data_IF_014839466978
#
_entry.id   IF_014839466978
#
_cell.length_a   1.000
_cell.length_b   1.000
_cell.length_c   1.000
_cell.angle_alpha   90.00
_cell.angle_beta   90.00
_cell.angle_gamma   90.00
#
_symmetry.space_group_name_H-M   'P 1'
#
loop_
_entity.id
_entity.type
_entity.pdbx_description
1 polymer ?
#
# COMPACT_ATOMS: atom_id res chain seq x y z
N UNK A 1 -15.37 31.07 9.32
CA UNK A 1 -15.35 30.08 10.43
C UNK A 1 -15.84 30.37 11.96
N UNK A 2 -16.77 29.87 12.41
CA UNK A 2 -16.91 29.78 14.21
C UNK A 2 -16.29 29.50 14.80
N UNK A 3 -16.07 30.06 16.25
CA UNK A 3 -15.44 29.74 17.47
C UNK A 3 -16.38 28.65 18.33
N UNK A 4 -15.95 27.39 18.20
CA UNK A 4 -16.61 26.23 18.99
C UNK A 4 -15.79 26.08 20.51
N UNK A 5 -14.68 26.34 20.66
CA UNK A 5 -14.53 25.94 22.29
C UNK A 5 -13.13 27.11 21.92
N UNK A 6 -12.76 27.15 23.43
CA UNK A 6 -11.51 28.07 24.04
C UNK A 6 -10.45 26.96 24.32
N UNK A 7 -8.91 27.09 24.23
CA UNK A 7 -8.12 26.41 25.26
C UNK A 7 -8.08 27.54 26.68
N UNK A 8 -8.17 26.54 27.47
CA UNK A 8 -8.45 26.84 28.81
C UNK A 8 -6.92 26.09 30.00
N UNK A 9 -6.54 26.77 31.41
CA UNK A 9 -5.54 26.44 32.16
C UNK A 9 -5.75 25.23 32.72
N UNK A 10 -6.88 25.22 32.98
CA UNK A 10 -7.60 24.20 33.89
C UNK A 10 -7.24 22.93 32.68
N UNK A 11 -6.92 21.54 32.90
CA UNK A 11 -6.62 20.48 32.10
C UNK A 11 -8.16 19.70 31.47
N UNK A 12 -8.78 20.70 31.52
CA UNK A 12 -10.18 19.52 31.87
C UNK A 12 -10.88 19.77 30.14
N UNK A 13 -11.63 18.93 29.66
CA UNK A 13 -12.71 18.89 28.76
C UNK A 13 -14.12 19.37 29.30
N UNK A 14 -14.23 20.67 29.26
CA UNK A 14 -15.58 21.13 29.42
C UNK A 14 -16.98 21.22 28.23
N UNK A 15 -17.78 20.49 28.20
CA UNK A 15 -19.17 21.06 26.95
C UNK A 15 -20.19 21.64 27.94
N UNK A 16 -20.06 22.35 26.61
CA UNK A 16 -22.02 23.37 27.70
C UNK A 16 -22.96 23.04 25.96
N UNK A 17 -23.74 22.42 26.80
CA UNK A 17 -25.23 22.82 25.44
C UNK A 17 -26.64 23.08 26.80
N UNK A 18 -26.89 24.12 25.51
CA UNK A 18 -27.79 25.41 26.59
C UNK A 18 -27.70 25.77 27.68
N UNK A 19 -26.70 26.30 27.75
CA UNK A 19 -25.85 27.09 28.97
C UNK A 19 -25.48 25.97 30.34
N UNK A 20 -26.26 24.76 29.95
CA UNK A 20 -25.99 23.55 31.05
C UNK A 20 -24.44 22.65 30.65
N UNK A 21 -23.56 22.26 31.84
CA UNK A 21 -22.47 21.62 31.72
C UNK A 21 -22.97 20.34 31.54
N UNK A 22 -22.23 19.54 30.65
CA UNK A 22 -22.83 18.00 29.82
C UNK A 22 -21.90 17.28 29.67
N UNK A 23 -20.42 17.77 29.75
CA UNK A 23 -19.59 17.17 29.61
C UNK A 23 -18.05 18.30 30.94
N UNK A 24 -17.38 17.52 32.11
CA UNK A 24 -16.61 18.16 32.75
C UNK A 24 -16.13 16.43 32.92
N UNK A 25 -14.60 16.61 32.27
CA UNK A 25 -13.73 15.69 32.15
C UNK A 25 -12.15 15.89 32.19
N UNK A 26 -11.90 15.51 33.44
CA UNK A 26 -10.07 15.73 33.48
C UNK A 26 -8.93 15.08 32.22
N UNK A 27 -8.26 15.73 31.55
CA UNK A 27 -8.06 15.22 30.15
C UNK A 27 -7.04 14.56 30.75
N UNK A 28 -6.31 14.48 31.65
CA UNK A 28 -5.49 12.83 32.12
C UNK A 28 -6.83 12.04 31.93
N UNK A 29 -7.47 11.84 32.47
CA UNK A 29 -8.45 10.38 32.64
C UNK A 29 -8.68 9.81 30.85
N UNK A 30 -8.26 11.16 29.99
CA UNK A 30 -8.80 10.69 28.72
C UNK A 30 -7.22 10.72 27.98
N UNK A 31 -6.51 10.66 28.81
CA UNK A 31 -4.52 10.51 28.74
C UNK A 31 -4.26 8.84 28.94
N UNK A 32 -5.32 8.65 29.27
CA UNK A 32 -5.00 6.88 29.59
C UNK A 32 -4.97 6.17 28.82
N UNK A 33 -5.13 6.29 27.88
CA UNK A 33 -4.70 5.45 26.32
C UNK A 33 -5.86 3.93 26.06
N UNK A 34 -6.31 4.25 27.22
CA UNK A 34 -7.42 2.77 27.35
C UNK A 34 -6.43 1.79 27.99
N UNK A 35 -6.94 0.45 28.55
CA UNK A 35 -5.81 -0.62 28.94
C UNK A 35 -5.11 -1.55 28.13
N UNK A 36 -3.89 -1.75 28.36
CA UNK A 36 -3.01 -2.53 27.84
C UNK A 36 -3.38 -3.97 27.67
N UNK A 37 -3.65 -4.23 26.38
CA UNK A 37 -4.16 -5.75 26.50
C UNK A 37 -2.36 -6.29 26.16
N UNK A 38 -2.71 -7.83 26.71
CA UNK A 38 -1.57 -8.84 26.35
C UNK A 38 -2.35 -10.41 25.85
N UNK A 39 -2.10 -11.11 24.57
CA UNK A 39 -2.57 -12.04 23.84
C UNK A 39 -1.59 -12.65 23.13
N UNK A 40 -2.06 -13.85 23.36
CA UNK A 40 -0.91 -15.08 22.51
C UNK A 40 -1.29 -14.95 21.20
N UNK A 41 -0.13 -15.35 20.67
CA UNK A 41 -0.51 -15.45 19.20
C UNK A 41 0.27 -16.77 18.88
N UNK A 42 -0.26 -17.16 17.62
CA UNK A 42 0.32 -18.35 17.19
C UNK A 42 0.08 -18.58 15.43
N UNK A 43 1.38 -18.39 15.21
CA UNK A 43 1.92 -18.46 13.79
C UNK A 43 1.27 -19.74 12.91
N UNK A 44 0.06 -19.75 11.94
CA UNK A 44 0.10 -21.07 11.40
C UNK A 44 -0.06 -21.41 9.89
N UNK A 45 0.48 -21.82 9.14
CA UNK A 45 0.36 -22.18 7.76
C UNK A 45 -0.88 -22.56 7.18
N UNK A 46 -1.16 -21.63 6.23
CA UNK A 46 -2.63 -22.04 5.82
C UNK A 46 -2.30 -23.47 4.48
N UNK A 47 -3.67 -24.32 4.91
CA UNK A 47 -3.42 -25.32 3.78
C UNK A 47 -4.08 -24.51 2.57
N UNK A 48 -2.71 -23.64 1.91
CA UNK A 48 -3.44 -23.00 0.51
C UNK A 48 -2.20 -23.42 -0.26
N UNK A 49 -2.48 -23.15 -1.71
CA UNK A 49 -1.54 -23.69 -2.32
C UNK A 49 -0.44 -22.39 -2.69
N UNK A 50 0.28 -22.29 -3.44
CA UNK A 50 1.33 -21.64 -3.78
C UNK A 50 0.41 -20.89 -4.86
N UNK A 51 0.35 -19.49 -4.86
CA UNK A 51 -0.31 -18.90 -6.01
C UNK A 51 0.82 -18.66 -7.27
N UNK A 52 -0.05 -18.11 -8.06
CA UNK A 52 0.84 -17.90 -9.71
C UNK A 52 1.56 -19.11 -9.95
N UNK A 53 1.77 -20.37 -9.21
CA UNK A 53 2.30 -21.63 -10.23
C UNK A 53 1.64 -21.60 -11.62
N UNK A 54 1.73 -20.82 -12.54
CA UNK A 54 2.04 -21.21 -14.11
C UNK A 54 2.98 -21.84 -14.98
N UNK A 55 2.14 -23.03 -15.76
CA UNK A 55 3.41 -23.39 -16.84
C UNK A 55 2.71 -23.37 -17.93
N UNK A 56 3.28 -22.78 -18.87
CA UNK A 56 2.54 -22.85 -20.20
C UNK A 56 3.75 -23.81 -20.98
N UNK A 57 3.27 -23.60 -22.10
CA UNK A 57 4.14 -24.18 -23.63
C UNK A 57 3.98 -23.40 -24.61
N UNK A 58 4.48 -23.63 -25.84
CA UNK A 58 4.24 -22.91 -27.14
C UNK A 58 2.94 -23.51 -27.76
N UNK A 59 2.77 -24.48 -27.86
CA UNK A 59 1.41 -24.77 -28.21
C UNK A 59 0.04 -23.72 -27.55
N UNK A 60 0.49 -23.97 -25.76
CA UNK A 60 -0.66 -23.25 -25.29
C UNK A 60 -0.80 -22.27 -25.17
N UNK A 61 0.48 -21.32 -25.27
CA UNK A 61 0.77 -20.17 -24.86
C UNK A 61 -0.17 -19.20 -25.47
N UNK A 62 -1.14 -19.34 -26.56
CA UNK A 62 -2.57 -18.63 -27.32
C UNK A 62 -3.18 -18.52 -26.11
N UNK A 63 -3.64 -20.06 -25.97
CA UNK A 63 -5.04 -19.82 -25.18
C UNK A 63 -4.72 -19.25 -23.60
N UNK A 64 -3.75 -19.68 -23.09
CA UNK A 64 -2.97 -19.12 -21.53
C UNK A 64 -2.77 -17.68 -21.56
N UNK A 65 -2.42 -17.23 -22.54
CA UNK A 65 -2.25 -15.63 -22.59
C UNK A 65 -3.76 -15.18 -22.45
N UNK A 66 -4.78 -15.64 -23.67
CA UNK A 66 -6.21 -14.83 -23.17
C UNK A 66 -6.83 -15.32 -22.41
N UNK A 67 -6.48 -16.32 -21.51
CA UNK A 67 -7.07 -16.95 -20.37
C UNK A 67 -7.07 -15.75 -19.41
N UNK A 68 -5.69 -15.43 -19.30
CA UNK A 68 -5.13 -14.37 -18.49
C UNK A 68 -5.53 -13.05 -18.71
N UNK A 69 -5.69 -12.52 -19.98
CA UNK A 69 -6.05 -10.97 -20.39
C UNK A 69 -7.62 -11.16 -20.10
N UNK A 70 -8.34 -12.33 -20.28
CA UNK A 70 -9.41 -12.46 -19.78
C UNK A 70 -9.71 -12.30 -18.05
N UNK A 71 -8.98 -12.75 -17.16
CA UNK A 71 -9.17 -12.36 -15.65
C UNK A 71 -9.53 -10.86 -15.43
N UNK A 72 -10.51 -10.75 -14.41
CA UNK A 72 -11.12 -9.42 -14.10
C UNK A 72 -9.87 -8.70 -13.44
N UNK A 73 -8.53 -9.52 -12.54
CA UNK A 73 -7.82 -8.73 -11.62
C UNK A 73 -6.31 -8.48 -12.71
N UNK A 74 -6.45 -9.03 -14.30
CA UNK A 74 -5.63 -8.96 -15.29
C UNK A 74 -6.05 -7.76 -16.27
N UNK A 75 -7.48 -7.73 -16.28
CA UNK A 75 -8.39 -7.25 -17.29
C UNK A 75 -8.26 -4.97 -16.82
N UNK A 76 -8.53 -4.68 -18.32
CA UNK A 76 -8.62 -2.98 -18.11
C UNK A 76 -9.42 -2.32 -17.02
N UNK A 77 -8.44 -2.00 -16.15
CA UNK A 77 -9.03 -1.33 -14.83
C UNK A 77 -9.86 0.15 -15.66
N UNK A 78 -9.56 0.54 -16.71
CA UNK A 78 -9.79 2.19 -17.37
C UNK A 78 -11.14 2.94 -16.64
N UNK A 79 -11.73 1.40 -16.50
CA UNK A 79 -13.44 2.72 -16.63
C UNK A 79 -13.20 3.00 -15.16
N UNK A 80 -13.11 2.07 -13.85
CA UNK A 80 -12.61 2.89 -12.98
C UNK A 80 -12.10 4.09 -12.62
N UNK A 81 -10.61 3.79 -13.43
CA UNK A 81 -10.01 5.07 -13.08
C UNK A 81 -10.19 6.43 -13.47
N UNK A 82 -10.82 6.25 -14.37
CA UNK A 82 -11.70 7.54 -15.06
C UNK A 82 -12.69 8.08 -14.47
N UNK A 83 -13.19 7.36 -13.90
CA UNK A 83 -14.07 8.21 -12.72
C UNK A 83 -13.80 9.52 -11.89
N UNK A 84 -12.22 9.13 -11.45
CA UNK A 84 -11.73 9.96 -10.19
C UNK A 84 -11.12 11.44 -11.77
N UNK A 85 -10.99 12.80 -11.13
CA UNK A 85 -10.08 13.84 -11.60
C UNK A 85 -8.77 13.72 -11.51
N UNK A 86 -7.86 13.47 -12.15
CA UNK A 86 -6.65 13.53 -12.38
C UNK A 86 -5.79 15.23 -12.58
N UNK A 87 -6.72 16.00 -12.38
CA UNK A 87 -5.74 16.99 -13.16
C UNK A 87 -6.12 18.15 -12.40
N UNK A 88 -6.89 18.60 -11.07
CA UNK A 88 -7.72 19.36 -10.04
C UNK A 88 -6.21 19.86 -9.65
N UNK A 89 -5.61 21.07 -9.29
CA UNK A 89 -4.55 21.18 -8.73
C UNK A 89 -3.25 21.27 -9.96
N UNK A 90 -3.42 21.23 -10.76
CA UNK A 90 -2.19 20.99 -12.40
C UNK A 90 -0.55 20.60 -11.73
N UNK A 91 -0.82 19.53 -10.90
CA UNK A 91 -0.02 18.67 -10.24
C UNK A 91 0.97 17.62 -10.52
N UNK A 92 -0.32 17.00 -11.54
CA UNK A 92 0.05 15.75 -12.40
C UNK A 92 0.97 15.92 -12.82
N UNK A 93 1.99 14.67 -12.97
CA UNK A 93 3.30 14.47 -14.29
C UNK A 93 3.18 13.41 -14.77
N UNK A 94 2.21 12.30 -14.11
CA UNK A 94 1.96 11.09 -15.22
C UNK A 94 0.39 11.18 -14.90
N UNK A 95 -0.22 11.09 -16.37
CA UNK A 95 -1.83 10.81 -16.28
C UNK A 95 -1.52 9.58 -15.80
N UNK A 96 -3.01 9.08 -15.22
CA UNK A 96 -3.11 7.62 -14.60
C UNK A 96 -2.88 6.64 -15.77
N UNK A 97 -3.67 6.89 -17.22
CA UNK A 97 -3.05 6.51 -17.90
C UNK A 97 -2.77 7.05 -19.32
N UNK A 98 -1.35 6.84 -19.26
CA UNK A 98 -0.40 7.06 -20.21
C UNK A 98 -0.67 7.18 -21.96
N UNK A 99 0.70 7.29 -22.35
CA UNK A 99 1.12 7.75 -24.36
C UNK A 99 -0.68 8.33 -24.79
N UNK A 100 -0.24 8.11 -26.46
CA UNK A 100 -1.33 8.97 -27.24
C UNK A 100 -2.11 8.47 -26.58
N UNK A 101 -2.63 7.18 -26.86
CA UNK A 101 -3.99 6.47 -26.22
C UNK A 101 -4.88 6.57 -25.48
N UNK A 102 -3.76 6.70 -24.03
CA UNK A 102 -4.46 7.12 -23.00
C UNK A 102 -4.96 5.70 -22.52
N UNK A 103 -4.03 4.46 -22.70
CA UNK A 103 -4.47 2.90 -22.45
C UNK A 103 -3.14 2.15 -21.37
N UNK A 104 -2.22 2.74 -20.98
CA UNK A 104 -1.08 2.47 -20.25
C UNK A 104 -1.19 2.85 -18.90
N UNK A 105 -1.69 2.43 -18.12
CA UNK A 105 -1.51 1.84 -16.53
C UNK A 105 -0.17 2.83 -16.13
N UNK A 106 -0.42 3.86 -15.68
CA UNK A 106 1.36 4.36 -14.15
C UNK A 106 1.75 3.41 -13.21
N UNK A 107 2.66 3.10 -12.56
CA UNK A 107 3.65 2.54 -11.83
C UNK A 107 3.25 2.50 -10.74
N UNK A 108 3.41 4.86 -10.54
CA UNK A 108 3.13 5.65 -9.38
C UNK A 108 2.05 6.42 -9.91
N UNK A 109 1.75 7.17 -8.54
CA UNK A 109 0.61 8.29 -9.04
C UNK A 109 2.57 9.64 -8.41
N UNK A 110 2.56 10.25 -9.51
CA UNK A 110 3.50 11.68 -9.74
C UNK A 110 2.76 12.89 -9.62
N UNK A 111 3.12 13.86 -8.69
CA UNK A 111 2.59 15.39 -8.52
C UNK A 111 3.71 16.20 -7.92
N UNK A 112 3.29 17.17 -8.72
CA UNK A 112 4.47 18.42 -8.48
C UNK A 112 4.08 18.65 -6.97
N UNK A 113 4.65 19.59 -6.19
CA UNK A 113 4.49 19.98 -4.62
C UNK A 113 3.87 21.74 -5.45
N UNK A 114 3.01 22.17 -4.46
CA UNK A 114 2.62 23.02 -5.01
C UNK A 114 3.22 24.40 -3.89
N UNK A 115 4.00 25.43 -5.19
CA UNK A 115 4.60 26.48 -4.81
C UNK A 115 3.83 27.61 -4.84
N UNK A 116 3.68 28.82 -3.73
CA UNK A 116 3.20 30.35 -3.38
C UNK A 116 3.13 30.37 -4.79
N UNK A 117 4.55 30.63 -5.50
CA UNK A 117 5.07 31.38 -6.35
C UNK A 117 5.96 30.85 -7.27
N UNK A 118 5.93 30.64 -8.93
CA UNK A 118 7.16 30.46 -9.70
C UNK A 118 6.85 28.74 -9.67
N UNK A 119 7.60 28.17 -10.62
CA UNK A 119 7.49 26.57 -10.85
C UNK A 119 8.32 25.92 -10.10
N UNK A 120 7.64 24.77 -9.55
CA UNK A 120 8.97 23.58 -8.81
C UNK A 120 9.02 22.89 -10.58
N UNK A 121 10.30 22.19 -10.13
CA UNK A 121 10.36 20.68 -10.46
C UNK A 121 10.40 19.51 -9.62
N UNK A 122 9.99 19.95 -8.17
CA UNK A 122 10.49 18.77 -6.71
C UNK A 122 8.87 18.35 -7.06
N UNK A 123 8.72 16.77 -7.41
CA UNK A 123 7.41 16.31 -7.10
C UNK A 123 7.51 15.22 -6.05
N UNK A 124 6.17 14.90 -5.59
CA UNK A 124 5.63 13.45 -4.57
C UNK A 124 5.64 12.61 -5.77
N UNK A 125 6.10 10.94 -4.86
CA UNK A 125 5.67 9.78 -5.96
C UNK A 125 5.13 9.19 -4.70
N UNK A 126 4.05 8.45 -4.89
CA UNK A 126 3.56 7.35 -4.89
C UNK A 126 3.11 6.28 -4.85
N UNK A 127 3.63 5.34 -4.58
CA UNK A 127 3.23 3.68 -5.33
C UNK A 127 2.59 3.07 -3.96
N UNK A 128 1.92 2.05 -4.53
CA UNK A 128 1.11 0.63 -3.65
C UNK A 128 1.98 -0.41 -3.78
N UNK A 129 1.70 -1.33 -3.14
CA UNK A 129 2.21 -3.03 -3.31
C UNK A 129 0.93 -3.87 -2.37
N UNK A 130 0.41 -4.73 -3.21
CA UNK A 130 0.07 -5.78 -2.57
C UNK A 130 -0.77 -6.89 -3.42
N UNK A 131 -0.59 -8.15 -2.39
CA UNK A 131 -1.10 -9.20 -3.87
C UNK A 131 -2.16 -10.14 -2.63
N UNK A 132 -3.10 -10.31 -2.67
CA UNK A 132 -4.30 -10.80 -1.73
C UNK A 132 -3.83 -12.38 -2.01
N UNK A 133 -3.52 -12.80 -3.01
CA UNK A 133 -3.55 -14.35 -2.89
C UNK A 133 -1.99 -14.37 -2.22
N UNK A 134 -1.06 -13.68 -2.54
CA UNK A 134 0.19 -14.31 -1.63
C UNK A 134 0.13 -14.08 -0.54
N UNK A 135 -0.55 -12.52 -0.04
CA UNK A 135 -0.51 -12.72 1.58
C UNK A 135 -1.73 -13.36 2.47
N UNK A 136 -3.19 -14.46 1.17
CA UNK A 136 -3.78 -15.61 1.69
C UNK A 136 -2.69 -16.79 1.59
N UNK A 137 -1.78 -17.09 1.44
CA UNK A 137 -1.08 -17.95 1.52
C UNK A 137 0.16 -17.90 2.41
N UNK A 138 0.59 -16.89 2.58
CA UNK A 138 1.52 -16.48 3.31
C UNK A 138 1.31 -15.04 3.97
N UNK A 139 0.89 -14.56 5.39
CA UNK A 139 0.77 -13.36 5.21
C UNK A 139 2.60 -12.69 5.55
N UNK A 140 3.54 -13.37 6.13
CA UNK A 140 4.62 -12.97 6.01
C UNK A 140 5.09 -12.58 4.67
N UNK A 141 5.12 -13.63 3.84
CA UNK A 141 5.75 -13.17 2.29
C UNK A 141 4.56 -11.92 1.72
N UNK A 142 3.40 -11.80 1.89
CA UNK A 142 2.57 -11.27 1.17
C UNK A 142 2.72 -9.54 1.39
N UNK A 143 3.39 -9.21 3.07
CA UNK A 143 3.61 -7.99 3.45
C UNK A 143 4.95 -8.00 2.93
N UNK A 144 6.31 -8.66 3.36
CA UNK A 144 7.40 -8.28 2.69
C UNK A 144 7.03 -8.04 1.15
N UNK A 145 6.25 -8.42 0.67
CA UNK A 145 6.51 -8.59 -1.19
C UNK A 145 5.46 -7.02 -1.33
N UNK A 146 4.57 -6.69 -0.47
CA UNK A 146 3.75 -5.52 -0.74
C UNK A 146 4.86 -4.31 -0.26
N UNK A 147 6.33 -4.80 0.63
CA UNK A 147 6.93 -3.86 0.46
C UNK A 147 7.73 -3.40 -0.68
N UNK A 148 8.17 -4.92 -1.12
CA UNK A 148 9.56 -4.99 -2.44
C UNK A 148 8.66 -4.50 -3.79
N UNK A 149 7.05 -4.40 -4.36
CA UNK A 149 6.62 -3.78 -4.87
C UNK A 149 6.52 -2.86 -4.88
N UNK A 150 6.16 -2.05 -3.98
CA UNK A 150 5.75 -0.54 -3.38
C UNK A 150 7.22 -0.14 -3.53
N UNK A 151 8.06 -0.26 -3.22
CA UNK A 151 9.44 0.08 -4.07
C UNK A 151 9.95 0.25 -5.01
N UNK A 152 9.44 -1.60 -5.97
CA UNK A 152 9.82 -1.63 -7.20
C UNK A 152 9.04 -0.32 -8.27
N UNK A 153 7.85 -0.29 -8.10
CA UNK A 153 7.23 0.97 -8.28
C UNK A 153 7.38 2.37 -8.63
N UNK A 154 8.47 2.63 -6.94
CA UNK A 154 8.83 3.76 -7.47
C UNK A 154 10.27 3.71 -7.85
N UNK A 155 11.24 2.97 -8.41
CA UNK A 155 12.30 2.80 -9.29
C UNK A 155 11.60 2.74 -10.46
N UNK A 156 10.44 2.21 -10.94
CA UNK A 156 9.78 2.14 -12.34
C UNK A 156 9.61 3.47 -12.59
N UNK A 157 9.10 3.84 -11.85
CA UNK A 157 8.66 5.66 -11.99
C UNK A 157 10.27 6.52 -12.14
N UNK A 158 11.26 5.80 -12.04
CA UNK A 158 12.80 6.90 -12.02
C UNK A 158 12.81 7.83 -10.43
N UNK A 159 12.16 7.11 -9.31
CA UNK A 159 12.01 7.77 -7.96
C UNK A 159 13.08 7.55 -7.31
N UNK A 160 13.93 7.67 -6.81
CA UNK A 160 14.77 7.47 -5.48
C UNK A 160 14.28 6.32 -4.60
N UNK A 161 14.27 5.49 -4.62
CA UNK A 161 13.63 4.86 -3.92
C UNK A 161 14.89 4.40 -2.42
N UNK A 162 15.47 4.61 -2.15
CA UNK A 162 16.34 4.24 -1.16
C UNK A 162 16.10 5.72 0.00
N UNK A 163 15.52 7.11 -0.50
CA UNK A 163 14.49 7.65 0.31
C UNK A 163 13.04 7.52 0.52
N UNK A 164 12.62 6.50 0.15
CA UNK A 164 11.44 6.24 0.32
C UNK A 164 10.63 6.16 1.95
N UNK A 165 9.73 6.40 2.36
CA UNK A 165 8.62 6.40 3.78
C UNK A 165 7.67 5.77 3.34
N UNK A 166 7.20 4.58 4.57
CA UNK A 166 6.48 4.12 4.40
C UNK A 166 4.82 4.28 4.89
N UNK A 167 4.14 3.83 4.50
CA UNK A 167 2.29 3.95 5.77
C UNK A 167 1.99 2.36 4.96
N UNK A 168 1.92 1.61 6.50
CA UNK A 168 0.71 0.36 6.21
C UNK A 168 -0.46 0.81 6.96
N UNK A 169 -1.51 -0.16 5.83
CA UNK A 169 -2.80 -0.49 5.81
C UNK A 169 -2.93 -1.82 6.14
N UNK A 170 -3.62 -2.36 7.13
CA UNK A 170 -3.78 -3.42 7.95
C UNK A 170 -5.29 -3.74 7.45
N UNK A 171 -6.33 -4.70 7.28
CA UNK A 171 -7.10 -5.72 7.28
C UNK A 171 -6.86 -6.55 7.91
N UNK A 172 -7.82 -6.72 8.94
CA UNK A 172 -7.72 -8.64 9.30
C UNK A 172 -9.21 -8.74 9.91
N UNK A 173 -9.04 -9.99 10.06
CA UNK A 173 -10.36 -10.13 10.90
C UNK A 173 -10.70 -9.80 11.81
N UNK A 174 -11.86 -10.36 13.03
CA UNK A 174 -12.02 -9.93 13.90
C UNK A 174 -11.52 -10.72 14.62
N UNK A 175 -10.58 -10.12 15.67
CA UNK A 175 -10.02 -10.46 16.81
C UNK A 175 -10.62 -10.44 18.04
N UNK A 176 -10.59 -12.34 18.20
CA UNK A 176 -11.65 -12.66 19.68
C UNK A 176 -10.87 -13.05 20.38
N UNK A 177 -9.53 -12.82 20.77
CA UNK A 177 -8.37 -13.48 21.47
C UNK A 177 -8.39 -15.02 21.38
N UNK A 178 -8.48 -15.68 19.90
CA UNK A 178 -8.14 -16.81 19.58
C UNK A 178 -6.23 -16.66 18.84
N UNK A 179 -5.96 -17.78 19.46
CA UNK A 179 -4.33 -17.26 18.96
C UNK A 179 -3.73 -17.37 18.24
N UNK A 180 -4.46 -18.01 16.92
CA UNK A 180 -4.45 -18.62 16.05
C UNK A 180 -5.08 -16.73 14.46
N UNK A 181 -5.99 -16.23 15.09
CA UNK A 181 -5.98 -15.08 14.56
C UNK A 181 -5.09 -13.98 14.69
N UNK A 182 -4.44 -14.16 16.08
CA UNK A 182 -3.52 -12.89 15.72
C UNK A 182 -2.03 -13.53 15.61
N UNK A 183 -1.85 -14.67 15.05
CA UNK A 183 -0.90 -15.08 14.29
C UNK A 183 -0.65 -14.65 12.94
N UNK A 184 -1.91 -14.13 12.23
CA UNK A 184 -1.79 -13.41 10.90
C UNK A 184 -0.76 -12.21 10.89
N UNK A 185 -1.66 -11.70 11.74
CA UNK A 185 -0.90 -9.50 11.77
C UNK A 185 0.58 -9.86 12.08
N UNK A 186 0.39 -10.87 13.45
CA UNK A 186 1.85 -10.83 13.51
C UNK A 186 3.15 -11.46 12.52
N UNK A 187 2.43 -12.32 11.59
CA UNK A 187 3.29 -12.81 10.48
C UNK A 187 3.48 -11.80 9.26
N UNK A 188 2.11 -11.12 9.39
CA UNK A 188 2.59 -10.08 8.10
C UNK A 188 3.43 -8.82 8.80
N UNK A 189 3.26 -8.57 10.18
CA UNK A 189 4.45 -7.45 10.59
C UNK A 189 5.20 -7.78 10.23
N UNK A 190 5.97 -9.40 11.08
CA UNK A 190 7.61 -9.40 10.81
C UNK A 190 7.69 -9.47 9.22
N UNK A 191 6.95 -9.58 8.12
CA UNK A 191 7.64 -9.96 6.87
C UNK A 191 7.58 -8.54 6.27
N UNK A 192 6.70 -7.25 6.71
CA UNK A 192 7.10 -6.18 6.62
C UNK A 192 8.29 -5.51 7.07
N UNK A 193 8.48 -5.97 8.22
CA UNK A 193 9.68 -5.50 9.78
C UNK A 193 10.75 -5.64 8.41
N UNK A 194 11.07 -7.06 8.14
CA UNK A 194 11.87 -7.79 7.23
C UNK A 194 12.53 -7.35 6.31
N UNK A 195 11.63 -6.94 5.38
CA UNK A 195 11.78 -6.35 4.48
C UNK A 195 12.09 -4.74 4.40
N UNK A 196 11.63 -3.78 5.16
CA UNK A 196 11.96 -2.63 6.02
C UNK A 196 13.39 -2.76 6.40
N UNK A 197 13.96 -3.61 7.41
CA UNK A 197 14.89 -3.19 7.31
C UNK A 197 16.62 -3.68 6.41
N UNK A 198 15.79 -5.21 5.48
CA UNK A 198 16.66 -5.49 4.25
C UNK A 198 17.28 -4.22 3.64
N UNK A 199 16.30 -3.00 3.29
CA UNK A 199 15.97 -2.72 2.28
C UNK A 199 16.48 -1.11 2.59
N UNK A 200 16.54 -1.18 4.44
CA UNK A 200 16.79 0.40 4.59
C UNK A 200 15.49 1.68 4.67
N UNK A 201 14.15 1.18 4.59
CA UNK A 201 12.88 1.94 3.94
C UNK A 201 12.43 1.56 5.22
N UNK A 202 12.30 3.01 6.20
CA UNK A 202 11.59 3.02 7.79
C UNK A 202 9.61 3.08 6.95
N UNK A 203 9.03 2.93 8.29
CA UNK A 203 7.67 3.00 8.05
C UNK A 203 7.52 4.71 8.83
N UNK A 204 6.58 5.55 8.90
CA UNK A 204 6.02 6.93 9.20
C UNK A 204 5.29 6.73 9.75
N UNK A 205 3.80 5.87 9.56
CA UNK A 205 2.94 5.75 9.90
C UNK A 205 1.75 4.60 9.44
N UNK A 206 0.77 4.38 9.56
CA UNK A 206 -0.19 3.48 9.26
C UNK A 206 -1.53 3.14 9.74
N UNK A 207 -2.19 2.99 9.86
CA UNK A 207 -3.56 2.50 10.45
C UNK A 207 -4.07 0.79 10.67
N UNK A 208 -4.43 0.32 11.28
CA UNK A 208 -5.22 -1.06 11.65
C UNK A 208 -6.73 -0.79 11.60
N UNK A 209 -7.29 -2.34 11.01
CA UNK A 209 -8.74 -1.96 11.33
C UNK A 209 -8.79 -3.96 11.33
N UNK A 210 -8.72 -4.26 12.40
CA UNK A 210 -8.92 -5.47 13.13
C UNK A 210 -10.50 -6.34 13.95
N UNK A 211 -11.81 -5.58 12.70
CA UNK A 211 -12.98 -6.03 12.21
C UNK A 211 -13.56 -6.27 11.23
N UNK A 212 -12.48 -7.17 10.61
CA UNK A 212 -12.74 -7.88 9.06
C UNK A 212 -13.63 -9.00 8.98
N UNK A 213 -14.88 -8.92 9.72
CA UNK A 213 -15.56 -10.54 9.73
C UNK A 213 -17.38 -9.72 9.49
N UNK A 214 -17.68 -9.98 8.74
CA UNK A 214 -19.30 -10.10 8.91
C UNK A 214 -20.14 -11.39 8.42
N UNK A 215 -20.75 -12.18 9.40
CA UNK A 215 -21.22 -13.58 9.84
C UNK A 215 -19.66 -14.37 9.20
N UNK A 216 -19.63 -15.33 8.55
CA UNK A 216 -18.88 -16.38 8.08
C UNK A 216 -17.58 -15.68 7.39
N UNK A 217 -17.95 -14.68 6.42
CA UNK A 217 -16.43 -13.89 5.96
C UNK A 217 -16.12 -13.54 6.14
N UNK A 218 -14.80 -13.63 5.97
CA UNK A 218 -13.33 -12.80 6.46
C UNK A 218 -12.44 -12.64 5.53
N UNK A 219 -12.24 -11.32 5.82
CA UNK A 219 -11.64 -10.62 4.69
C UNK A 219 -9.87 -11.32 4.50
N UNK A 220 -9.13 -11.54 3.69
CA UNK A 220 -8.06 -12.07 3.57
C UNK A 220 -7.27 -11.11 4.23
N UNK A 221 -5.97 -11.90 4.95
CA UNK A 221 -4.85 -10.87 5.48
C UNK A 221 -4.01 -9.90 4.56
N UNK A 222 -4.32 -8.68 5.12
CA UNK A 222 -4.29 -7.85 4.27
C UNK A 222 -3.11 -6.74 4.86
N UNK A 223 -2.05 -6.44 4.57
CA UNK A 223 -1.29 -5.22 4.77
C UNK A 223 -0.94 -4.87 3.50
N UNK A 224 -1.16 -3.81 3.22
CA UNK A 224 -0.92 -2.67 2.05
C UNK A 224 0.37 -1.74 2.56
N UNK A 225 0.88 -1.67 1.72
CA UNK A 225 2.39 -0.88 1.77
C UNK A 225 2.08 0.24 0.61
N UNK A 226 2.17 1.51 1.15
CA UNK A 226 2.09 3.01 0.75
C UNK A 226 3.94 3.08 0.94
N UNK A 227 4.69 3.55 -0.46
CA UNK A 227 5.83 3.94 -0.25
C UNK A 227 5.72 5.07 -1.02
N UNK A 228 6.37 6.20 0.11
CA UNK A 228 6.36 7.69 -0.93
C UNK A 228 7.70 8.11 -0.70
N UNK A 229 7.96 9.21 -1.73
CA UNK A 229 9.27 9.38 -1.87
C UNK A 229 9.37 11.00 -2.46
N UNK A 230 10.56 11.43 -3.10
CA UNK A 230 10.28 12.27 -4.20
C UNK A 230 11.28 12.42 -4.85
N UNK A 231 10.79 13.20 -6.39
CA UNK A 231 11.69 13.32 -7.32
C UNK A 231 11.95 14.29 -8.05
N UNK A 232 12.96 14.54 -9.31
CA UNK A 232 12.52 15.78 -10.13
C UNK A 232 12.26 15.55 -11.09
N UNK A 233 10.09 15.93 -11.61
CA UNK A 233 9.61 15.93 -12.25
C UNK A 233 10.37 15.22 -13.79
N UNK A 234 11.21 16.26 -14.23
CA UNK A 234 11.74 16.03 -15.49
C UNK A 234 12.56 14.68 -15.30
N UNK A 235 12.94 13.87 -14.55
CA UNK A 235 13.65 12.69 -14.78
C UNK A 235 12.35 11.22 -14.67
N UNK A 236 10.94 11.87 -14.05
CA UNK A 236 9.91 10.73 -13.87
C UNK A 236 9.74 9.91 -15.55
N UNK A 237 9.65 8.65 -14.94
CA UNK A 237 9.24 8.00 -15.93
C UNK A 237 8.46 7.46 -16.36
N UNK A 238 7.74 7.09 -18.14
CA UNK A 238 6.10 6.70 -18.11
C UNK A 238 6.01 5.38 -18.83
N UNK A 239 5.82 4.10 -18.56
CA UNK A 239 5.76 2.75 -18.87
C UNK A 239 5.40 2.85 -20.51
N UNK A 240 4.50 3.39 -21.24
CA UNK A 240 4.39 3.59 -22.91
C UNK A 240 5.66 3.15 -23.40
N UNK A 241 5.54 2.40 -24.41
CA UNK A 241 7.13 2.48 -25.61
C UNK A 241 7.01 3.87 -25.92
N UNK A 242 8.17 4.25 -26.45
CA UNK A 242 8.31 5.96 -26.74
C UNK A 242 8.27 5.81 -28.29
N UNK A 243 9.23 4.83 -28.45
CA UNK A 243 9.48 4.94 -30.28
C UNK A 243 9.64 3.52 -30.76
N UNK A 244 9.85 3.18 -32.09
CA UNK A 244 10.21 1.84 -32.28
C UNK A 244 11.69 1.72 -32.60
N UNK A 245 12.03 0.26 -32.59
CA UNK A 245 13.25 0.26 -32.94
C UNK A 245 14.17 0.16 -31.46
N UNK A 246 13.94 0.66 -30.19
CA UNK A 246 14.42 0.21 -28.83
C UNK A 246 14.32 -1.06 -28.49
N UNK A 247 15.51 -1.27 -27.38
CA UNK A 247 15.95 -2.38 -27.25
C UNK A 247 14.97 -2.93 -25.49
N UNK A 248 14.00 -4.00 -25.55
CA UNK A 248 13.36 -4.16 -24.70
C UNK A 248 14.32 -5.36 -23.56
N UNK A 249 14.56 -5.06 -22.34
CA UNK A 249 15.38 -5.75 -21.35
C UNK A 249 14.70 -6.42 -20.42
N UNK A 250 14.42 -7.78 -20.02
CA UNK A 250 14.25 -8.54 -19.15
C UNK A 250 14.80 -8.73 -17.77
N UNK A 251 14.23 -8.12 -16.43
CA UNK A 251 15.45 -8.26 -15.57
C UNK A 251 14.52 -9.48 -14.65
N UNK A 252 15.45 -10.72 -14.69
CA UNK A 252 14.55 -11.94 -14.00
C UNK A 252 14.39 -11.41 -12.82
N UNK A 253 13.59 -12.09 -12.39
CA UNK A 253 13.13 -12.23 -10.70
C UNK A 253 12.85 -13.80 -10.35
N UNK A 254 12.89 -13.55 -8.90
CA UNK A 254 12.56 -14.81 -8.62
C UNK A 254 11.39 -15.65 -8.61
N UNK A 255 11.31 -16.16 -8.82
CA UNK A 255 9.97 -17.39 -8.31
C UNK A 255 9.53 -17.15 -6.94
N UNK A 256 8.20 -17.22 -6.28
CA UNK A 256 8.02 -17.05 -5.16
C UNK A 256 8.55 -18.33 -4.46
N UNK A 257 9.61 -17.96 -3.20
CA UNK A 257 10.32 -19.32 -2.65
C UNK A 257 9.74 -18.78 -0.88
N UNK A 258 10.42 -19.94 0.27
CA UNK A 258 10.47 -20.26 1.69
C UNK A 258 11.15 -18.38 2.06
N UNK A 259 12.13 -18.60 1.48
CA UNK A 259 13.24 -17.46 1.84
C UNK A 259 13.16 -16.53 0.87
N UNK A 260 13.06 -15.18 0.90
CA UNK A 260 13.30 -13.96 0.24
C UNK A 260 14.61 -13.64 0.14
N UNK A 261 15.18 -13.43 -1.19
CA UNK A 261 16.68 -13.02 -1.53
C UNK A 261 16.87 -11.81 -1.59
N UNK A 262 16.86 -11.08 -0.38
CA UNK A 262 16.87 -9.58 -0.59
C UNK A 262 18.35 -9.08 -0.91
N UNK A 263 19.47 -10.05 -1.13
CA UNK A 263 20.58 -9.24 -2.29
C UNK A 263 20.16 -9.79 -3.36
N UNK A 264 19.58 -10.39 -4.31
CA UNK A 264 18.92 -10.78 -5.68
C UNK A 264 18.45 -9.15 -5.70
N UNK A 265 17.59 -8.99 -4.31
CA UNK A 265 16.47 -7.82 -4.91
C UNK A 265 17.02 -6.60 -4.97
N UNK A 266 17.77 -6.20 -4.17
CA UNK A 266 18.64 -5.08 -4.39
C UNK A 266 19.19 -4.42 -5.39
#
# INVERSE_FOLDING_TARGET
AVVVATVTEKPNLVMHWNGETIVDLERRFLDTNGVRVVVDAKVVDKDVKLPEERTTSAEALEADTLAVLSDLNHASQKGLQTIFDCSVGRSTVNHPLGGRYQLTPTEASVQKLPVQHGVTHTASVIAQGFNPYVAEWSPYHGAAYAVIEATARLVAAGANWSKARFSYQEYFERMDKQAERFGQPVAALLGSIEAQIQLGLPSIGGKDSMSGTFEELTVPPTLVAFGVTTADSRKVLSPEFKTAGENIYYIPGQALVTEIDFDLIK
#
